data_IF_777313772891
#
_entry.id   IF_777313772891
#
_cell.length_a   1.000
_cell.length_b   1.000
_cell.length_c   1.000
_cell.angle_alpha   90.00
_cell.angle_beta   90.00
_cell.angle_gamma   90.00
#
_symmetry.space_group_name_H-M   'P 1'
#
loop_
_entity.id
_entity.type
_entity.pdbx_description
1 polymer ?
#
# COMPACT_ATOMS: atom_id res chain seq x y z
N UNK A 1 -21.01 -1.67 -21.20
CA UNK A 1 -19.36 -1.87 -21.06
C UNK A 1 -19.98 -2.00 -18.87
N UNK A 2 -20.60 -2.98 -18.71
CA UNK A 2 -21.67 -2.96 -17.42
C UNK A 2 -20.03 -2.86 -16.02
N UNK A 3 -20.45 -2.00 -14.78
CA UNK A 3 -19.96 -1.83 -13.90
C UNK A 3 -19.96 -3.66 -12.83
N UNK A 4 -18.77 -4.34 -13.21
CA UNK A 4 -19.04 -5.38 -12.02
C UNK A 4 -18.81 -5.34 -10.76
N UNK A 5 -19.72 -5.30 -9.91
CA UNK A 5 -19.57 -4.81 -8.67
C UNK A 5 -19.13 -6.24 -7.72
N UNK A 6 -18.32 -6.31 -6.72
CA UNK A 6 -17.92 -7.74 -6.43
C UNK A 6 -19.12 -8.43 -5.76
N UNK A 7 -20.05 -8.69 -5.68
CA UNK A 7 -21.27 -9.24 -5.45
C UNK A 7 -21.55 -10.51 -6.24
N UNK A 8 -20.73 -10.12 -7.36
CA UNK A 8 -21.24 -11.91 -8.74
C UNK A 8 -20.40 -13.11 -8.69
N UNK A 9 -19.43 -12.91 -7.25
CA UNK A 9 -18.47 -14.17 -7.53
C UNK A 9 -19.30 -15.55 -7.62
N UNK A 10 -20.34 -15.89 -7.49
CA UNK A 10 -21.28 -17.34 -7.55
C UNK A 10 -22.60 -17.23 -8.51
N UNK A 11 -22.48 -16.98 -9.68
CA UNK A 11 -23.53 -17.74 -10.27
C UNK A 11 -23.16 -18.20 -11.77
N UNK A 12 -23.56 -18.49 -12.85
CA UNK A 12 -23.80 -18.85 -13.99
C UNK A 12 -22.92 -18.70 -15.12
N UNK A 13 -22.31 -19.76 -15.14
CA UNK A 13 -22.47 -20.12 -16.70
C UNK A 13 -23.79 -20.24 -17.47
N UNK A 14 -23.72 -20.02 -18.34
CA UNK A 14 -24.26 -20.18 -20.32
C UNK A 14 -24.91 -18.88 -20.94
N UNK A 15 -24.16 -19.18 -22.24
CA UNK A 15 -25.25 -18.32 -23.11
C UNK A 15 -24.94 -17.53 -23.65
N UNK A 16 -24.52 -17.47 -25.16
CA UNK A 16 -25.04 -17.13 -26.40
C UNK A 16 -25.00 -15.72 -26.85
N UNK A 17 -24.25 -15.04 -27.65
CA UNK A 17 -24.12 -14.33 -28.36
C UNK A 17 -25.09 -14.22 -29.35
N UNK A 18 -25.64 -13.27 -29.82
CA UNK A 18 -26.80 -13.08 -31.24
C UNK A 18 -26.24 -11.02 -30.89
N UNK A 19 -26.09 -11.30 -32.71
CA UNK A 19 -25.71 -9.90 -32.89
C UNK A 19 -26.93 -9.18 -33.17
N UNK A 20 -26.77 -7.81 -33.54
CA UNK A 20 -27.49 -6.89 -34.34
C UNK A 20 -26.97 -5.40 -34.73
N UNK A 21 -26.73 -5.14 -36.12
CA UNK A 21 -26.27 -3.88 -36.02
C UNK A 21 -27.43 -3.01 -36.55
N UNK A 22 -27.31 -1.64 -36.25
CA UNK A 22 -28.44 -0.77 -36.26
C UNK A 22 -28.05 0.96 -35.80
N UNK A 23 -27.70 1.47 -36.88
CA UNK A 23 -27.92 2.90 -37.28
C UNK A 23 -27.73 3.71 -36.17
N UNK A 24 -27.00 4.69 -36.50
CA UNK A 24 -26.86 6.28 -35.74
C UNK A 24 -28.34 6.95 -36.06
N UNK A 25 -28.57 7.81 -35.05
CA UNK A 25 -29.50 8.98 -34.41
C UNK A 25 -28.88 9.65 -33.50
N UNK A 26 -28.28 10.99 -33.84
CA UNK A 26 -28.09 12.53 -33.74
C UNK A 26 -28.97 12.37 -32.31
N UNK A 27 -28.14 12.45 -30.96
CA UNK A 27 -28.87 12.76 -29.62
C UNK A 27 -28.41 14.24 -29.39
N UNK A 28 -29.20 14.97 -29.38
CA UNK A 28 -28.98 16.76 -28.51
C UNK A 28 -28.41 16.38 -27.85
N UNK A 29 -27.09 16.98 -27.28
CA UNK A 29 -26.15 16.83 -26.11
C UNK A 29 -27.06 17.89 -25.26
N UNK A 30 -27.56 17.66 -23.57
CA UNK A 30 -27.66 18.08 -22.66
C UNK A 30 -26.60 18.46 -21.60
N UNK A 31 -26.35 19.65 -21.75
CA UNK A 31 -25.11 19.98 -20.82
C UNK A 31 -25.39 18.97 -19.17
N UNK A 32 -24.37 18.28 -18.71
CA UNK A 32 -24.12 17.68 -17.75
C UNK A 32 -23.40 18.07 -16.58
N UNK A 33 -23.99 19.00 -15.36
CA UNK A 33 -22.91 19.58 -14.77
C UNK A 33 -22.08 18.37 -13.68
N UNK A 34 -21.12 17.83 -14.11
CA UNK A 34 -20.14 17.25 -13.33
C UNK A 34 -19.09 17.31 -13.70
N UNK A 35 -18.12 18.18 -13.04
CA UNK A 35 -16.57 18.21 -13.35
C UNK A 35 -15.85 16.81 -12.32
N UNK A 36 -15.67 16.03 -12.95
CA UNK A 36 -14.65 14.73 -13.05
C UNK A 36 -13.03 15.73 -13.35
N UNK A 37 -13.72 15.86 -11.29
CA UNK A 37 -11.80 16.39 -11.01
C UNK A 37 -11.00 15.26 -11.44
N UNK A 38 -9.99 15.48 -12.39
CA UNK A 38 -8.87 14.64 -12.40
C UNK A 38 -8.00 15.15 -11.60
N UNK A 39 -7.63 13.90 -10.75
CA UNK A 39 -7.14 13.72 -9.61
C UNK A 39 -6.03 13.28 -10.20
N UNK A 40 -4.77 13.94 -9.83
CA UNK A 40 -2.95 14.06 -10.36
C UNK A 40 -3.10 12.69 -9.61
N UNK A 41 -2.40 11.20 -10.43
CA UNK A 41 -2.49 10.21 -9.58
C UNK A 41 -1.12 10.42 -8.94
N UNK A 42 -1.25 10.41 -7.49
CA UNK A 42 0.16 10.59 -6.82
C UNK A 42 0.30 9.10 -6.05
N UNK A 43 1.66 9.50 -5.95
CA UNK A 43 2.72 7.48 -5.64
C UNK A 43 2.21 7.04 -4.76
N UNK A 44 2.00 5.87 -4.34
CA UNK A 44 1.30 5.29 -3.02
C UNK A 44 2.83 5.40 -1.84
N UNK A 45 3.75 5.88 -1.91
CA UNK A 45 4.83 5.92 -1.10
C UNK A 45 5.64 7.42 -1.67
N UNK A 46 6.10 8.38 -0.88
CA UNK A 46 6.72 9.76 -1.23
C UNK A 46 8.06 10.08 -0.47
N UNK A 47 8.46 9.96 0.60
CA UNK A 47 9.28 9.52 1.05
C UNK A 47 10.46 9.32 0.38
N UNK A 48 11.71 10.09 0.03
CA UNK A 48 12.93 9.48 -0.24
C UNK A 48 13.01 7.95 -1.01
N UNK A 49 11.77 8.57 -1.91
CA UNK A 49 11.61 6.96 -3.35
C UNK A 49 12.05 7.66 -4.65
N UNK A 50 12.42 6.86 -5.66
CA UNK A 50 12.25 7.28 -7.06
C UNK A 50 11.82 6.33 -7.45
N UNK A 51 11.00 6.60 -8.67
CA UNK A 51 10.35 5.45 -9.52
C UNK A 51 11.41 4.86 -10.75
N UNK A 52 11.07 3.82 -11.12
CA UNK A 52 11.57 3.12 -11.86
C UNK A 52 11.31 2.00 -12.39
N UNK A 53 11.57 1.77 -13.41
CA UNK A 53 10.99 0.21 -14.14
C UNK A 53 11.40 -1.13 -13.99
N UNK A 54 10.39 -2.17 -14.32
CA UNK A 54 10.98 -3.30 -14.35
C UNK A 54 12.15 -3.68 -14.77
N UNK A 55 12.42 -3.07 -16.36
CA UNK A 55 13.58 -2.95 -17.27
C UNK A 55 14.52 -2.63 -16.65
N UNK A 56 14.38 -1.36 -15.85
CA UNK A 56 15.90 -0.64 -15.14
C UNK A 56 16.51 -2.10 -14.15
N UNK A 57 14.98 -2.60 -13.06
CA UNK A 57 15.91 -3.83 -12.12
C UNK A 57 16.56 -4.52 -12.83
N UNK A 58 16.63 -5.07 -14.19
CA UNK A 58 16.62 -6.16 -14.96
C UNK A 58 17.66 -5.70 -15.20
N UNK A 59 18.25 -4.80 -16.42
CA UNK A 59 19.02 -4.73 -16.85
C UNK A 59 20.04 -3.58 -16.36
N UNK A 60 20.13 -2.70 -15.47
CA UNK A 60 21.31 -1.63 -14.63
C UNK A 60 21.48 -2.26 -13.12
N UNK A 61 20.79 -3.15 -12.71
CA UNK A 61 20.77 -3.68 -11.69
C UNK A 61 21.79 -4.59 -10.89
N UNK A 62 22.85 -4.65 -10.49
CA UNK A 62 23.40 -6.26 -10.05
C UNK A 62 22.52 -6.68 -9.12
N UNK A 63 22.57 -8.42 -8.55
CA UNK A 63 21.88 -8.81 -7.63
C UNK A 63 23.34 -9.29 -6.78
N UNK A 64 23.05 -8.70 -5.27
CA UNK A 64 23.87 -8.79 -4.09
C UNK A 64 23.91 -10.64 -4.18
N UNK A 65 24.86 -10.81 -3.15
CA UNK A 65 25.12 -12.18 -2.82
C UNK A 65 25.37 -12.56 -1.55
N UNK A 66 25.09 -13.52 -0.97
CA UNK A 66 25.53 -13.76 0.43
C UNK A 66 27.58 -14.36 0.43
N UNK A 67 27.78 -13.93 0.82
CA UNK A 67 29.66 -13.58 1.15
C UNK A 67 30.07 -14.77 1.80
N UNK A 68 29.73 -15.40 2.27
CA UNK A 68 30.58 -16.93 2.50
C UNK A 68 30.18 -17.80 1.63
N UNK A 69 29.40 -17.96 1.27
CA UNK A 69 28.62 -19.31 0.17
C UNK A 69 28.65 -18.39 -1.79
N UNK A 70 28.87 -17.21 -1.90
CA UNK A 70 28.70 -16.63 -2.95
C UNK A 70 27.23 -17.41 -3.53
N UNK A 71 26.20 -17.29 -2.93
CA UNK A 71 24.79 -17.74 -3.59
C UNK A 71 24.14 -16.30 -3.66
N UNK A 72 23.40 -16.07 -4.55
CA UNK A 72 22.43 -15.05 -5.07
C UNK A 72 21.30 -14.63 -4.08
N UNK A 73 21.28 -13.73 -3.75
CA UNK A 73 19.72 -13.36 -3.26
C UNK A 73 18.46 -13.68 -4.17
N UNK A 74 17.28 -13.79 -4.02
CA UNK A 74 16.39 -13.39 -4.61
C UNK A 74 16.19 -11.91 -5.01
N UNK A 75 16.11 -11.56 -6.14
CA UNK A 75 15.92 -9.93 -6.58
C UNK A 75 14.87 -9.40 -6.31
N UNK A 76 14.72 -7.96 -6.80
CA UNK A 76 13.64 -7.27 -6.94
C UNK A 76 12.66 -7.45 -7.68
N UNK A 77 13.18 -7.67 -8.93
CA UNK A 77 12.51 -7.95 -10.29
C UNK A 77 11.67 -9.64 -9.94
N UNK A 78 12.93 -10.64 -9.86
CA UNK A 78 12.26 -12.19 -9.62
C UNK A 78 11.23 -12.14 -8.47
N UNK A 79 11.26 -11.40 -7.41
CA UNK A 79 10.01 -10.96 -6.53
C UNK A 79 8.49 -9.86 -6.86
N UNK A 80 8.65 -9.28 -7.95
CA UNK A 80 7.81 -8.57 -8.58
C UNK A 80 7.23 -9.33 -9.75
N UNK A 81 8.03 -10.44 -10.39
CA UNK A 81 7.43 -11.19 -11.34
C UNK A 81 6.52 -12.63 -10.60
N UNK A 82 7.61 -12.77 -9.90
CA UNK A 82 6.29 -13.98 -9.03
C UNK A 82 5.07 -13.29 -8.70
N UNK A 83 5.06 -12.18 -7.98
CA UNK A 83 3.52 -11.26 -7.41
C UNK A 83 2.78 -11.27 -9.29
N UNK A 84 3.40 -10.67 -9.76
CA UNK A 84 2.84 -10.92 -11.23
C UNK A 84 2.19 -12.00 -11.94
N UNK A 85 2.39 -13.30 -11.72
CA UNK A 85 2.44 -14.29 -12.17
C UNK A 85 1.03 -15.16 -11.11
N UNK A 86 1.12 -14.59 -9.72
CA UNK A 86 0.24 -15.20 -9.03
C UNK A 86 -1.18 -14.60 -9.03
N UNK A 87 -0.47 -13.01 -9.41
CA UNK A 87 -2.40 -12.20 -9.56
C UNK A 87 -2.72 -12.37 -10.87
N UNK A 88 -1.77 -12.84 -11.56
CA UNK A 88 -2.29 -12.93 -12.98
C UNK A 88 -3.23 -14.96 -13.30
N UNK A 89 -2.66 -15.37 -12.46
CA UNK A 89 -3.43 -16.63 -11.93
C UNK A 89 -4.49 -16.75 -11.12
N UNK A 90 -4.49 -15.83 -10.18
CA UNK A 90 -5.90 -15.63 -9.22
C UNK A 90 -7.08 -14.81 -10.14
N UNK A 91 -6.78 -13.56 -10.69
CA UNK A 91 -7.54 -12.99 -11.61
C UNK A 91 -7.27 -12.77 -13.10
N UNK A 92 -7.56 -13.96 -13.42
CA UNK A 92 -7.34 -14.52 -14.68
C UNK A 92 -7.94 -13.57 -15.89
N UNK A 93 -9.18 -13.37 -15.40
CA UNK A 93 -10.37 -12.70 -16.08
C UNK A 93 -10.21 -11.20 -16.03
N UNK A 94 -9.27 -10.86 -15.13
CA UNK A 94 -9.58 -9.27 -14.79
C UNK A 94 -7.88 -8.69 -15.94
N UNK A 95 -8.47 -7.59 -15.73
CA UNK A 95 -7.13 -6.26 -16.52
C UNK A 95 -6.17 -6.36 -15.34
N UNK A 96 -5.39 -6.46 -15.60
CA UNK A 96 -4.02 -6.20 -14.26
C UNK A 96 -3.09 -5.19 -15.08
N UNK A 97 -3.07 -3.94 -14.36
CA UNK A 97 -2.16 -2.97 -14.48
C UNK A 97 -0.34 -3.50 -14.57
N UNK A 98 0.44 -2.98 -15.17
CA UNK A 98 1.98 -3.13 -15.23
C UNK A 98 2.01 -2.43 -13.35
N UNK A 99 3.18 -2.96 -12.90
CA UNK A 99 3.73 -2.67 -11.49
C UNK A 99 3.97 -1.10 -11.52
N UNK A 100 3.58 -0.33 -10.45
CA UNK A 100 4.01 0.76 -9.88
C UNK A 100 4.81 0.49 -8.93
N UNK A 101 6.67 1.23 -9.37
CA UNK A 101 7.47 0.07 -8.47
C UNK A 101 8.49 1.81 -8.05
N UNK A 102 9.04 1.76 -6.82
CA UNK A 102 9.81 2.26 -5.82
C UNK A 102 10.53 2.15 -5.20
N UNK A 103 11.56 2.82 -5.43
CA UNK A 103 12.91 2.36 -4.76
C UNK A 103 14.11 3.36 -3.88
N UNK A 104 14.74 2.86 -2.83
CA UNK A 104 15.54 3.70 -2.14
C UNK A 104 16.76 3.31 -1.71
N UNK A 105 17.89 4.04 -1.38
CA UNK A 105 19.06 3.84 -1.15
C UNK A 105 19.83 2.67 -1.92
N UNK A 106 20.24 3.51 -2.73
CA UNK A 106 21.37 3.15 -3.98
C UNK A 106 22.20 3.30 -3.77
N UNK A 107 22.37 1.89 -3.75
CA UNK A 107 24.15 1.67 -3.48
C UNK A 107 24.80 1.31 -5.02
N UNK A 108 26.39 2.11 -4.75
CA UNK A 108 26.75 2.39 -6.20
C UNK A 108 28.36 1.45 -6.44
N UNK A 109 28.68 0.45 -6.85
CA UNK A 109 30.03 -0.13 -7.22
C UNK A 109 30.53 0.46 -8.17
N UNK A 110 31.44 -0.22 -8.67
CA UNK A 110 32.27 -0.14 -9.63
C UNK A 110 32.67 -1.50 -10.44
N UNK A 111 33.25 -1.74 -11.68
CA UNK A 111 34.07 -2.88 -12.00
C UNK A 111 35.22 -3.37 -11.49
N UNK A 112 36.01 -4.16 -11.36
CA UNK A 112 37.61 -4.65 -10.82
C UNK A 112 38.37 -3.55 -11.79
N UNK A 113 38.26 -3.57 -13.52
CA UNK A 113 38.96 -2.51 -13.97
C UNK A 113 39.22 -1.34 -13.74
N UNK A 114 38.39 -0.36 -12.81
CA UNK A 114 38.47 0.64 -12.63
C UNK A 114 38.46 0.86 -11.06
N UNK A 115 39.29 -0.20 -10.44
CA UNK A 115 39.30 0.11 -9.00
C UNK A 115 39.96 1.40 -8.44
N UNK A 116 40.76 1.75 -8.99
CA UNK A 116 41.78 2.93 -9.24
C UNK A 116 41.21 4.09 -9.59
N UNK A 117 40.02 4.16 -10.37
CA UNK A 117 39.65 5.56 -10.44
C UNK A 117 38.66 6.29 -9.87
N UNK A 118 39.06 7.72 -9.54
CA UNK A 118 37.94 8.01 -8.68
C UNK A 118 36.72 8.28 -8.99
N UNK A 119 35.77 8.36 -8.10
CA UNK A 119 34.05 8.44 -8.17
C UNK A 119 34.01 9.26 -9.11
N UNK A 120 35.05 10.46 -9.41
CA UNK A 120 34.28 11.49 -10.66
C UNK A 120 34.81 11.31 -12.42
N UNK A 121 35.67 9.99 -12.45
CA UNK A 121 36.33 9.44 -13.28
C UNK A 121 35.89 8.44 -13.97
N UNK A 122 34.61 7.91 -13.12
CA UNK A 122 34.19 6.60 -13.55
C UNK A 122 33.42 6.63 -14.63
N UNK A 123 33.27 6.06 -15.92
CA UNK A 123 32.31 5.75 -16.95
C UNK A 123 31.44 5.51 -16.67
N UNK A 124 30.05 5.24 -17.24
CA UNK A 124 28.79 4.81 -16.71
C UNK A 124 28.87 3.21 -17.03
N UNK A 125 29.32 2.75 -17.96
CA UNK A 125 29.93 0.85 -17.87
C UNK A 125 31.13 0.68 -16.73
N UNK A 126 31.45 1.61 -16.13
CA UNK A 126 32.09 0.78 -14.94
C UNK A 126 31.77 1.16 -13.23
N UNK A 127 30.73 1.93 -13.38
CA UNK A 127 29.57 1.69 -12.54
C UNK A 127 28.56 0.78 -12.84
N UNK A 128 28.72 0.34 -10.97
CA UNK A 128 27.87 -0.93 -10.99
C UNK A 128 26.50 -0.38 -10.10
N UNK A 129 25.37 -0.82 -9.87
CA UNK A 129 24.36 -0.48 -8.84
C UNK A 129 23.28 -1.31 -8.34
N UNK A 130 23.21 -1.51 -7.56
CA UNK A 130 21.33 -1.65 -6.88
C UNK A 130 20.73 -0.87 -6.00
N UNK A 131 19.47 -1.34 -6.16
CA UNK A 131 18.92 -0.56 -4.75
C UNK A 131 18.72 -1.38 -3.64
N UNK A 132 18.87 -0.78 -2.17
CA UNK A 132 18.97 -1.63 -0.92
C UNK A 132 17.23 -1.73 -1.29
N UNK A 133 16.78 -1.02 -1.10
CA UNK A 133 14.84 -1.25 -0.86
C UNK A 133 14.06 -1.34 -1.95
N UNK A 134 12.83 -2.07 -2.19
CA UNK A 134 12.26 -1.97 -2.93
C UNK A 134 10.69 -2.32 -2.61
N UNK A 135 9.69 -1.06 -3.29
CA UNK A 135 8.48 -1.41 -3.27
C UNK A 135 7.91 -1.31 -4.75
N UNK A 136 6.70 -2.31 -4.61
CA UNK A 136 5.99 -2.05 -5.55
C UNK A 136 4.31 -2.60 -5.06
N UNK A 137 3.72 -2.21 -6.23
CA UNK A 137 1.91 -2.06 -6.28
C UNK A 137 1.45 -2.65 -8.03
N UNK A 138 0.75 -3.22 -7.64
CA UNK A 138 0.03 -4.24 -9.17
C UNK A 138 -1.58 -3.82 -8.78
N UNK A 139 -1.83 -2.92 -9.39
CA UNK A 139 -3.61 -2.82 -9.60
C UNK A 139 -4.36 -3.46 -10.76
N UNK A 140 -5.44 -3.36 -10.25
CA UNK A 140 -6.71 -4.78 -10.77
C UNK A 140 -7.48 -4.01 -10.92
N UNK A 141 -7.98 -3.00 -11.77
CA UNK A 141 -8.75 -1.75 -11.95
C UNK A 141 -10.13 -1.89 -11.82
N UNK A 142 -10.54 -3.56 -12.11
CA UNK A 142 -11.74 -4.17 -12.40
C UNK A 142 -12.44 -4.72 -11.53
N UNK A 143 -11.47 -4.54 -10.50
CA UNK A 143 -11.85 -5.16 -9.22
C UNK A 143 -12.06 -3.66 -8.01
N UNK A 144 -13.43 -3.21 -8.30
CA UNK A 144 -13.13 -1.34 -7.17
C UNK A 144 -14.76 -1.98 -6.72
N UNK A 145 -14.61 -0.53 -5.86
CA UNK A 145 -16.14 -0.22 -4.79
C UNK A 145 -16.33 1.19 -4.42
N UNK A 146 -17.37 1.82 -4.14
CA UNK A 146 -17.43 2.93 -3.78
C UNK A 146 -17.66 3.11 -2.34
N UNK A 147 -16.62 3.81 -1.36
CA UNK A 147 -16.92 4.11 -0.34
C UNK A 147 -16.43 5.75 0.16
N UNK A 148 -17.48 5.82 0.43
CA UNK A 148 -17.75 7.49 1.16
C UNK A 148 -17.63 8.35 -0.19
N UNK A 149 -18.62 7.98 -1.56
CA UNK A 149 -17.51 8.68 -2.85
C UNK A 149 -16.46 8.38 -3.60
N UNK A 150 -15.67 7.88 -2.53
CA UNK A 150 -13.88 7.26 -3.22
C UNK A 150 -14.44 6.04 -3.71
N UNK A 151 -13.56 6.06 -5.01
CA UNK A 151 -13.40 4.51 -5.83
C UNK A 151 -12.26 4.11 -5.33
N UNK A 152 -12.16 2.70 -4.50
CA UNK A 152 -11.37 2.26 -4.02
C UNK A 152 -11.04 0.82 -5.05
N UNK A 153 -9.77 0.91 -5.67
CA UNK A 153 -9.40 -0.52 -6.61
C UNK A 153 -8.44 -1.75 -5.82
N UNK A 154 -8.82 -2.92 -6.18
CA UNK A 154 -7.98 -3.70 -5.68
C UNK A 154 -6.55 -3.77 -5.49
N UNK A 155 -5.49 -3.63 -5.12
CA UNK A 155 -4.21 -3.49 -5.09
C UNK A 155 -3.71 -4.80 -4.35
N UNK A 156 -2.23 -4.99 -5.18
CA UNK A 156 -1.43 -6.17 -4.39
C UNK A 156 -0.09 -5.55 -4.48
N UNK A 157 0.88 -5.79 -3.30
CA UNK A 157 2.33 -5.47 -3.44
C UNK A 157 3.15 -5.94 -2.63
N UNK A 158 4.47 -6.03 -2.42
CA UNK A 158 5.59 -5.93 -1.22
C UNK A 158 6.79 -5.03 -1.48
N UNK A 159 6.91 -5.45 -0.38
CA UNK A 159 8.26 -4.63 -0.13
C UNK A 159 9.67 -6.29 -0.08
N UNK A 160 10.75 -5.82 -0.44
CA UNK A 160 11.80 -6.22 -0.24
C UNK A 160 13.13 -5.05 -0.28
N UNK A 161 13.65 -5.86 1.12
CA UNK A 161 14.99 -4.58 1.48
C UNK A 161 16.25 -5.88 1.94
N UNK A 162 17.26 -5.09 1.44
CA UNK A 162 18.28 -6.36 1.64
C UNK A 162 18.59 -5.85 2.69
N UNK A 163 19.10 -4.70 3.01
CA UNK A 163 19.02 -4.67 4.69
C UNK A 163 18.83 -4.97 5.93
N UNK A 164 17.62 -5.97 5.35
CA UNK A 164 17.05 -6.78 6.06
C UNK A 164 17.75 -8.29 6.63
N UNK A 165 18.78 -8.63 5.19
CA UNK A 165 19.44 -9.86 5.06
C UNK A 165 20.64 -9.62 5.68
N UNK A 166 21.11 -10.85 6.30
CA UNK A 166 23.10 -10.64 7.11
C UNK A 166 23.60 -11.27 5.75
N UNK A 167 23.68 -10.46 4.60
CA UNK A 167 24.52 -10.63 3.54
C UNK A 167 26.12 -11.28 3.67
N UNK A 168 26.45 -11.01 4.67
CA UNK A 168 27.75 -11.16 5.14
C UNK A 168 27.68 -12.64 5.56
N UNK A 169 27.27 -13.37 5.84
CA UNK A 169 26.71 -14.54 6.13
C UNK A 169 26.28 -15.78 4.83
N UNK A 170 26.41 -17.02 5.27
CA UNK A 170 25.80 -18.39 4.25
C UNK A 170 24.28 -17.51 3.93
N UNK A 171 23.86 -17.94 2.96
CA UNK A 171 22.43 -18.16 2.58
C UNK A 171 21.72 -18.77 3.54
N UNK A 172 20.72 -18.15 4.14
CA UNK A 172 19.36 -18.38 4.84
C UNK A 172 18.32 -18.35 4.50
N UNK A 173 16.92 -18.25 5.21
CA UNK A 173 15.72 -17.61 4.45
C UNK A 173 16.09 -16.30 3.92
N UNK A 174 15.08 -16.21 3.23
CA UNK A 174 15.23 -14.55 3.02
C UNK A 174 14.06 -14.17 3.47
N UNK A 175 13.68 -12.67 3.91
CA UNK A 175 11.90 -12.18 4.32
C UNK A 175 11.65 -10.94 3.15
N UNK A 176 10.74 -11.25 3.11
CA UNK A 176 9.90 -10.50 2.18
C UNK A 176 8.87 -10.15 2.80
N UNK A 177 8.30 -8.48 2.45
CA UNK A 177 6.85 -8.13 2.93
C UNK A 177 5.77 -8.48 1.89
N UNK A 178 4.60 -8.72 1.87
CA UNK A 178 3.70 -8.72 0.83
C UNK A 178 2.40 -8.71 1.10
N UNK A 179 1.05 -7.87 0.74
CA UNK A 179 0.27 -7.39 0.99
C UNK A 179 -0.73 -7.30 0.01
N UNK A 180 -2.31 -7.76 0.06
CA UNK A 180 -2.79 -7.63 -0.78
C UNK A 180 -4.19 -6.41 -0.19
N UNK A 181 -4.44 -5.40 -0.58
CA UNK A 181 -5.55 -4.85 -0.18
C UNK A 181 -6.41 -3.76 -1.17
N UNK A 182 -6.63 -2.68 -0.12
CA UNK A 182 -7.31 -1.53 -1.64
C UNK A 182 -6.28 -0.61 -1.78
N UNK A 183 -6.50 0.23 -3.12
CA UNK A 183 -6.23 1.47 -2.94
C UNK A 183 -7.45 2.80 -2.94
N UNK A 184 -6.84 3.72 -2.79
CA UNK A 184 -8.19 4.93 -2.48
C UNK A 184 -7.36 5.68 -3.88
N UNK A 185 -8.69 5.46 -4.76
CA UNK A 185 -8.39 6.50 -6.25
C UNK A 185 -8.15 7.84 -6.03
N UNK A 186 -8.74 8.37 -4.75
CA UNK A 186 -8.38 9.90 -5.07
C UNK A 186 -7.60 10.50 -4.44
N UNK A 187 -6.61 9.57 -3.68
CA UNK A 187 -5.22 10.27 -2.88
C UNK A 187 -4.20 9.12 -2.97
N UNK A 188 -4.23 8.08 -3.60
CA UNK A 188 -3.64 6.65 -3.79
C UNK A 188 -2.91 6.32 -2.70
N UNK A 189 -3.72 6.72 -1.38
CA UNK A 189 -3.29 5.58 0.22
C UNK A 189 -3.61 4.45 -0.54
N UNK A 190 -2.61 3.34 -0.08
CA UNK A 190 -3.07 2.23 0.54
C UNK A 190 -3.98 1.61 2.00
N UNK A 191 -4.83 0.81 1.49
CA UNK A 191 -6.00 0.10 2.76
C UNK A 191 -5.39 -1.01 2.87
N UNK A 192 -4.95 -1.45 3.87
CA UNK A 192 -4.77 -2.99 4.09
C UNK A 192 -4.86 -3.21 5.12
N UNK A 193 -5.22 -4.27 5.49
CA UNK A 193 -5.98 -5.29 6.75
C UNK A 193 -5.21 -6.23 7.11
N UNK A 194 -5.63 -6.66 7.95
CA UNK A 194 -4.82 -7.89 8.99
C UNK A 194 -4.67 -8.83 8.32
N UNK A 195 -5.69 -9.67 7.78
CA UNK A 195 -5.57 -10.41 6.89
C UNK A 195 -4.68 -10.40 4.96
N UNK A 196 -4.67 -9.30 4.90
CA UNK A 196 -4.24 -8.76 3.65
C UNK A 196 -2.66 -8.67 3.68
N UNK A 197 -1.90 -9.19 4.55
CA UNK A 197 -0.80 -8.44 5.21
C UNK A 197 -0.02 -9.38 5.60
N UNK A 198 0.96 -10.04 5.25
CA UNK A 198 2.15 -10.41 6.06
C UNK A 198 3.33 -9.66 6.14
N UNK A 199 3.78 -9.59 7.37
CA UNK A 199 4.78 -8.49 7.61
C UNK A 199 6.57 -9.16 7.29
N UNK A 200 6.46 -10.75 7.68
CA UNK A 200 7.72 -11.00 6.83
C UNK A 200 7.40 -12.78 6.68
N UNK A 201 7.25 -12.52 5.38
CA UNK A 201 7.15 -13.88 4.62
C UNK A 201 8.65 -14.25 4.06
N UNK A 202 9.04 -15.35 4.95
CA UNK A 202 10.58 -16.28 4.95
C UNK A 202 10.62 -16.99 3.84
N UNK A 203 11.26 -16.98 3.36
CA UNK A 203 11.12 -18.19 1.79
C UNK A 203 13.26 -18.49 1.63
N UNK A 204 13.08 -19.82 1.23
CA UNK A 204 14.71 -20.28 1.05
C UNK A 204 14.24 -19.91 -0.67
N UNK A 205 13.40 -20.45 -1.55
CA UNK A 205 13.48 -20.22 -2.95
C UNK A 205 12.19 -19.69 -3.69
N UNK A 206 12.58 -19.56 -4.84
CA UNK A 206 11.55 -18.98 -5.66
C UNK A 206 9.95 -20.01 -5.68
N UNK A 207 9.96 -21.25 -5.56
CA UNK A 207 8.76 -22.10 -5.25
C UNK A 207 8.09 -21.93 -4.19
N UNK A 208 8.79 -21.73 -2.82
CA UNK A 208 7.66 -21.16 -1.81
C UNK A 208 8.00 -19.76 -1.69
N UNK A 209 8.04 -18.91 -2.05
CA UNK A 209 7.65 -17.81 -2.22
C UNK A 209 6.70 -17.34 -3.18
N UNK A 210 6.55 -17.86 -4.43
CA UNK A 210 5.17 -18.17 -5.30
C UNK A 210 4.02 -19.16 -4.13
N UNK A 211 4.26 -20.11 -3.42
CA UNK A 211 2.69 -20.85 -2.81
C UNK A 211 2.46 -19.63 -1.62
N UNK A 212 3.95 -19.40 -0.84
CA UNK A 212 3.13 -18.00 -0.03
C UNK A 212 2.36 -16.93 -0.19
N UNK A 213 3.13 -16.38 -1.66
CA UNK A 213 2.42 -15.36 -2.26
C UNK A 213 0.78 -15.67 -2.39
N UNK A 214 0.77 -17.08 -3.07
CA UNK A 214 -0.70 -18.11 -3.69
C UNK A 214 -1.80 -17.81 -2.38
N UNK A 215 -1.05 -18.43 -1.45
CA UNK A 215 -1.81 -18.38 -0.45
C UNK A 215 -2.32 -17.34 0.71
N UNK A 216 -1.50 -16.06 1.03
CA UNK A 216 -2.27 -15.25 1.15
C UNK A 216 -2.99 -14.68 0.32
N UNK A 217 -3.18 -14.41 -0.94
CA UNK A 217 -4.31 -13.64 -2.32
C UNK A 217 -5.40 -14.62 -1.78
N UNK A 218 -5.11 -16.36 -1.79
CA UNK A 218 -6.58 -16.53 -1.43
C UNK A 218 -7.46 -16.42 -0.39
N UNK A 219 -6.61 -16.51 0.77
CA UNK A 219 -7.40 -16.85 2.25
C UNK A 219 -7.86 -14.48 2.33
N UNK A 220 -7.23 -13.99 1.16
CA UNK A 220 -7.88 -12.51 1.76
C UNK A 220 -9.30 -12.03 2.09
N UNK A 221 -10.10 -11.99 2.38
CA UNK A 221 -11.23 -11.70 2.71
C UNK A 221 -11.46 -10.13 2.18
N UNK A 222 -11.45 -10.03 1.26
CA UNK A 222 -12.18 -8.83 0.21
C UNK A 222 -13.08 -8.06 0.71
N UNK A 223 -14.39 -8.97 0.88
CA UNK A 223 -15.48 -8.38 1.32
C UNK A 223 -15.93 -7.83 2.58
N UNK A 224 -15.42 -8.80 3.57
CA UNK A 224 -15.04 -7.80 4.74
C UNK A 224 -14.57 -7.20 5.44
N UNK A 225 -13.22 -7.08 4.27
CA UNK A 225 -12.22 -5.86 4.35
C UNK A 225 -13.33 -4.58 3.62
N UNK A 226 -13.74 -4.68 2.84
CA UNK A 226 -14.56 -3.31 1.59
C UNK A 226 -15.92 -3.41 3.27
N UNK A 227 -16.49 -4.04 3.37
CA UNK A 227 -17.25 -3.57 4.86
C UNK A 227 -17.25 -3.31 6.05
N UNK A 228 -15.68 -3.65 6.58
CA UNK A 228 -15.08 -2.46 7.84
C UNK A 228 -14.87 -1.11 7.72
N UNK A 229 -14.08 -1.38 6.12
CA UNK A 229 -14.45 0.14 5.61
C UNK A 229 -15.43 1.22 5.33
N UNK A 230 -16.61 0.48 4.76
CA UNK A 230 -17.43 1.77 4.55
C UNK A 230 -18.21 1.72 5.88
N UNK A 231 -18.09 0.50 7.05
CA UNK A 231 -18.54 1.34 8.32
C UNK A 231 -17.73 2.64 9.24
N UNK A 232 -16.52 2.29 8.76
CA UNK A 232 -15.69 3.85 9.11
C UNK A 232 -16.48 4.77 8.41
N UNK A 233 -16.79 4.74 7.50
CA UNK A 233 -17.76 6.15 6.96
C UNK A 233 -19.33 6.68 7.68
N UNK A 234 -20.02 5.31 8.54
CA UNK A 234 -21.26 5.77 9.24
C UNK A 234 -20.68 6.22 10.93
N UNK A 235 -19.42 6.21 11.11
CA UNK A 235 -19.27 7.07 12.60
C UNK A 235 -18.13 8.53 12.40
N UNK A 236 -18.64 9.03 13.51
CA UNK A 236 -17.76 10.76 13.24
C UNK A 236 -17.54 10.84 14.71
N UNK A 237 -16.74 11.75 14.89
CA UNK A 237 -16.01 12.26 15.42
C UNK A 237 -16.46 13.79 15.57
N UNK A 238 -16.94 14.22 16.94
CA UNK A 238 -16.83 15.68 16.78
C UNK A 238 -15.57 16.39 17.20
N UNK A 239 -15.31 17.65 16.60
CA UNK A 239 -14.37 18.60 16.86
C UNK A 239 -13.55 18.27 18.10
N UNK A 240 -14.14 18.71 19.10
CA UNK A 240 -13.61 18.29 20.45
C UNK A 240 -13.03 16.68 20.73
N UNK A 241 -13.71 15.72 20.41
CA UNK A 241 -13.40 14.55 20.17
C UNK A 241 -11.47 14.20 19.37
N UNK A 242 -11.85 14.44 18.08
CA UNK A 242 -10.95 14.85 17.48
C UNK A 242 -9.39 15.48 17.61
N UNK A 243 -9.58 16.71 18.52
CA UNK A 243 -8.37 17.40 18.91
C UNK A 243 -7.97 16.39 20.06
N UNK A 244 -8.66 15.92 21.00
CA UNK A 244 -8.31 14.94 22.35
C UNK A 244 -7.64 13.92 21.72
N UNK A 245 -7.97 12.98 20.18
CA UNK A 245 -7.30 12.34 20.09
C UNK A 245 -5.62 12.64 19.00
N UNK A 246 -6.01 13.55 18.43
CA UNK A 246 -4.58 14.13 18.19
C UNK A 246 -3.79 14.67 19.33
N UNK A 247 -4.19 15.45 20.54
CA UNK A 247 -3.51 15.32 21.58
C UNK A 247 -2.93 13.91 22.53
N UNK A 248 -3.61 13.20 22.49
CA UNK A 248 -3.49 11.96 23.16
C UNK A 248 -2.06 11.01 22.11
N UNK A 249 -2.61 11.05 20.50
CA UNK A 249 -1.43 10.72 19.76
C UNK A 249 -0.57 10.99 19.98
N UNK A 250 -0.10 12.29 20.31
CA UNK A 250 1.13 13.20 20.52
C UNK A 250 1.93 12.71 21.56
N UNK A 251 1.32 12.60 22.84
CA UNK A 251 1.78 12.28 24.03
C UNK A 251 1.83 10.90 24.16
N UNK A 252 1.19 9.71 23.44
CA UNK A 252 1.10 8.24 23.57
C UNK A 252 2.63 8.37 23.25
N UNK A 253 3.43 9.02 22.03
CA UNK A 253 4.82 8.60 21.69
C UNK A 253 5.83 8.67 22.49
N UNK A 254 5.79 9.54 23.69
CA UNK A 254 6.58 9.75 25.07
C UNK A 254 5.87 9.16 26.03
N UNK A 255 5.35 8.26 26.06
CA UNK A 255 4.76 7.68 27.60
C UNK A 255 5.68 6.49 27.79
N UNK A 256 5.84 6.53 29.50
CA UNK A 256 6.81 5.26 29.58
C UNK A 256 6.42 3.79 29.05
N UNK A 257 7.68 2.64 28.95
CA UNK A 257 7.28 1.82 28.30
C UNK A 257 6.03 1.16 28.92
N UNK A 258 5.69 1.14 29.97
CA UNK A 258 5.08 0.57 30.93
C UNK A 258 3.91 1.05 31.02
N UNK A 259 3.67 2.08 30.84
CA UNK A 259 2.21 2.55 30.59
C UNK A 259 1.62 2.42 29.18
N UNK A 260 2.64 2.27 27.92
CA UNK A 260 2.48 2.24 26.51
C UNK A 260 1.69 0.93 26.17
N UNK A 261 2.53 0.05 27.37
CA UNK A 261 2.16 -1.24 26.77
C UNK A 261 0.75 -1.99 27.18
N UNK A 262 -0.01 -0.74 28.05
CA UNK A 262 -1.29 -1.15 28.52
C UNK A 262 -2.31 -0.43 27.24
N UNK A 263 -1.73 0.49 26.51
CA UNK A 263 -2.65 0.91 25.48
C UNK A 263 -2.35 0.11 23.69
N UNK A 264 -3.54 0.60 23.15
CA UNK A 264 -3.41 -0.39 21.70
C UNK A 264 -1.99 0.71 21.01
N UNK A 265 -1.69 -0.31 20.28
CA UNK A 265 -0.18 0.31 19.67
C UNK A 265 -0.76 1.25 18.47
N UNK A 266 -0.01 2.29 18.41
CA UNK A 266 -0.53 3.65 17.22
C UNK A 266 0.99 4.01 17.42
N UNK A 267 1.28 3.26 15.59
CA UNK A 267 3.04 2.90 15.14
C UNK A 267 3.37 4.78 14.72
N UNK A 268 2.12 5.51 13.79
CA UNK A 268 2.70 6.90 13.59
C UNK A 268 3.62 7.78 14.48
N UNK A 269 4.56 8.63 13.79
CA UNK A 269 5.45 9.02 14.74
C UNK A 269 4.84 10.58 15.32
N UNK A 270 5.39 11.75 15.97
CA UNK A 270 4.97 13.11 16.00
C UNK A 270 4.46 14.05 14.84
N UNK A 271 5.74 13.76 13.72
CA UNK A 271 5.43 14.60 12.41
C UNK A 271 4.68 13.86 11.64
N UNK A 272 4.23 12.71 11.96
CA UNK A 272 3.20 12.10 10.85
C UNK A 272 1.90 12.54 11.68
N UNK A 273 1.25 12.65 13.00
CA UNK A 273 0.56 13.30 13.73
C UNK A 273 0.02 14.73 13.43
N UNK A 274 1.14 15.33 13.20
CA UNK A 274 0.98 16.66 12.62
C UNK A 274 0.70 17.24 11.17
N UNK A 275 1.19 16.10 10.80
CA UNK A 275 0.62 16.01 9.29
C UNK A 275 -1.13 15.99 9.62
N UNK A 276 -1.39 14.91 10.16
CA UNK A 276 -2.81 14.65 9.98
C UNK A 276 -3.44 16.12 10.88
N UNK A 277 -3.22 17.09 12.25
CA UNK A 277 -3.83 17.85 12.14
C UNK A 277 -3.94 18.58 11.37
N UNK A 278 -2.99 19.30 10.80
CA UNK A 278 -2.72 20.11 9.10
C UNK A 278 -3.97 19.81 8.58
N UNK A 279 -3.53 18.79 8.11
CA UNK A 279 -4.56 17.76 6.80
C UNK A 279 -5.93 17.87 7.07
N UNK A 280 -6.39 17.71 8.93
CA UNK A 280 -7.77 17.94 9.19
C UNK A 280 -8.32 19.50 8.78
N UNK A 281 -7.65 20.32 8.61
CA UNK A 281 -8.11 21.59 8.21
C UNK A 281 -7.86 21.81 6.81
N UNK A 282 -6.65 21.57 5.86
CA UNK A 282 -6.42 21.73 4.76
C UNK A 282 -6.53 20.81 3.60
N UNK A 283 -6.81 19.57 3.66
CA UNK A 283 -6.98 18.24 2.75
C UNK A 283 -8.59 19.08 2.07
N UNK A 284 -8.33 18.70 0.53
CA UNK A 284 -9.67 18.96 0.02
C UNK A 284 -10.19 17.62 -0.18
N UNK A 285 -9.88 16.67 0.45
CA UNK A 285 -10.91 15.71 -0.28
C UNK A 285 -11.28 14.64 1.37
N UNK A 286 -10.03 15.21 2.29
CA UNK A 286 -10.20 14.56 3.73
C UNK A 286 -10.43 15.00 4.92
N UNK A 287 -10.65 15.86 4.89
CA UNK A 287 -10.61 17.66 6.08
C UNK A 287 -12.27 17.49 6.90
N UNK A 288 -12.00 18.01 7.49
CA UNK A 288 -13.40 17.88 8.35
C UNK A 288 -14.64 19.01 7.94
N UNK A 289 -15.61 18.37 8.11
CA UNK A 289 -17.62 19.06 7.61
C UNK A 289 -17.28 20.65 8.07
N UNK A 290 -18.24 21.31 7.97
CA UNK A 290 -18.62 22.87 8.16
C UNK A 290 -18.55 22.46 9.76
N UNK A 291 -19.39 21.72 10.24
CA UNK A 291 -19.88 21.58 11.90
C UNK A 291 -18.47 21.42 12.57
N UNK A 292 -17.31 21.35 12.34
CA UNK A 292 -16.22 20.78 12.75
C UNK A 292 -15.70 19.08 13.04
N UNK A 293 -16.77 18.53 12.41
CA UNK A 293 -16.78 17.03 12.36
C UNK A 293 -16.09 16.23 11.15
N UNK A 294 -15.79 14.82 11.71
CA UNK A 294 -15.10 14.14 10.66
C UNK A 294 -15.09 12.55 10.81
N UNK A 295 -15.50 12.11 9.45
CA UNK A 295 -16.36 11.04 9.69
C UNK A 295 -14.89 10.17 9.70
N UNK A 296 -15.03 8.65 10.46
CA UNK A 296 -13.56 7.66 10.85
C UNK A 296 -13.28 6.98 9.31
N UNK A 297 -13.65 7.26 7.57
CA UNK A 297 -13.32 7.19 6.64
C UNK A 297 -12.35 8.51 6.09
N UNK A 298 -12.69 9.06 6.82
CA UNK A 298 -12.26 10.27 6.40
C UNK A 298 -10.45 10.36 7.45
N UNK A 299 -10.53 10.35 8.93
CA UNK A 299 -9.63 9.95 9.72
C UNK A 299 -8.62 9.05 9.47
N UNK A 300 -8.94 7.75 8.40
CA UNK A 300 -8.15 6.78 8.11
C UNK A 300 -7.96 6.90 6.68
N UNK A 301 -7.88 7.98 6.17
CA UNK A 301 -7.35 8.78 4.90
C UNK A 301 -6.61 9.49 5.37
N UNK A 302 -6.50 10.65 5.97
CA UNK A 302 -5.68 11.86 6.80
C UNK A 302 -4.87 10.62 7.86
N UNK A 303 -4.56 9.60 8.28
CA UNK A 303 -3.88 8.89 8.80
C UNK A 303 -2.75 8.07 8.08
N UNK A 304 -3.39 7.18 7.08
CA UNK A 304 -2.88 6.75 5.79
C UNK A 304 -1.98 7.59 4.87
N UNK A 305 -2.99 8.95 4.54
CA UNK A 305 -1.88 10.21 3.59
C UNK A 305 -0.60 10.19 4.34
N UNK A 306 -0.70 10.79 5.65
CA UNK A 306 0.89 10.92 6.71
C UNK A 306 1.87 9.77 6.47
N UNK A 307 0.78 8.63 6.84
CA UNK A 307 2.16 7.42 6.67
C UNK A 307 2.82 7.48 4.84
N UNK A 308 2.79 8.00 4.42
CA UNK A 308 2.97 8.43 2.79
C UNK A 308 4.63 8.89 2.59
N UNK A 309 4.89 9.20 3.62
CA UNK A 309 6.20 9.68 4.52
C UNK A 309 6.80 9.20 5.22
N UNK A 310 6.99 7.58 5.73
CA UNK A 310 7.66 6.68 5.93
C UNK A 310 8.31 6.28 4.81
N UNK A 311 9.12 5.54 5.69
CA UNK A 311 10.62 4.70 4.43
C UNK A 311 9.97 3.34 4.28
N UNK A 312 10.14 2.84 2.91
CA UNK A 312 9.94 1.56 2.49
C UNK A 312 10.00 0.35 3.86
N UNK A 313 10.33 0.46 4.76
CA UNK A 313 10.03 -0.70 5.79
C UNK A 313 9.55 -0.68 6.83
N UNK A 314 8.81 0.17 7.17
CA UNK A 314 7.61 0.62 8.32
C UNK A 314 6.54 1.22 7.37
N UNK A 315 6.37 0.90 6.64
CA UNK A 315 5.19 1.65 5.35
C UNK A 315 3.89 0.99 5.26
N UNK A 316 4.10 -0.43 4.98
CA UNK A 316 2.86 -1.66 5.14
C UNK A 316 2.45 -1.59 6.61
N UNK A 317 3.63 -1.82 7.34
CA UNK A 317 2.79 -2.51 8.70
C UNK A 317 2.37 -1.08 9.29
N UNK A 318 2.50 0.61 9.14
CA UNK A 318 1.70 1.64 9.68
C UNK A 318 0.16 1.47 9.11
N UNK A 319 0.28 0.87 8.08
CA UNK A 319 -0.68 1.03 6.98
C UNK A 319 -2.20 0.05 7.80
N UNK A 320 -1.59 -0.86 8.09
CA UNK A 320 -2.04 -2.26 8.83
C UNK A 320 -2.86 -1.69 10.21
N UNK A 321 -1.42 -0.69 11.15
CA UNK A 321 -1.56 -0.70 12.33
C UNK A 321 -3.19 0.58 12.24
N UNK A 322 -2.64 1.84 11.29
CA UNK A 322 -3.57 2.87 11.06
C UNK A 322 -5.49 1.50 10.81
N UNK A 323 -4.81 1.23 10.17
CA UNK A 323 -6.44 0.29 9.95
C UNK A 323 -7.28 -0.24 10.97
N UNK A 324 -6.55 -1.34 11.60
CA UNK A 324 -7.02 -1.57 13.37
C UNK A 324 -7.39 -0.31 13.97
N UNK A 325 -6.31 0.82 13.88
CA UNK A 325 -6.35 1.70 15.18
C UNK A 325 -7.99 2.20 14.74
N UNK A 326 -8.04 2.09 13.04
CA UNK A 326 -9.52 3.11 13.00
C UNK A 326 -10.41 2.77 13.43
N UNK A 327 -10.74 1.11 12.79
CA UNK A 327 -11.43 0.27 13.35
C UNK A 327 -11.61 0.03 15.11
N UNK A 328 -10.52 0.54 16.06
CA UNK A 328 -10.56 0.30 17.41
C UNK A 328 -11.29 1.83 17.75
N UNK A 329 -10.99 3.09 17.28
CA UNK A 329 -11.96 3.73 17.05
C UNK A 329 -13.14 3.69 17.40
N UNK A 330 -13.58 3.00 15.98
CA UNK A 330 -14.92 2.67 15.58
C UNK A 330 -15.66 2.08 16.78
N UNK A 331 -14.97 0.91 17.25
CA UNK A 331 -15.40 0.18 18.45
C UNK A 331 -15.96 0.69 19.49
N UNK A 332 -14.81 1.81 20.01
CA UNK A 332 -15.26 2.63 20.95
C UNK A 332 -16.02 3.75 21.20
N UNK A 333 -16.47 4.48 19.79
CA UNK A 333 -17.78 5.25 19.70
C UNK A 333 -19.17 4.24 19.66
N UNK A 334 -18.68 2.94 19.73
CA UNK A 334 -19.92 1.86 19.66
C UNK A 334 -19.92 1.12 21.27
N UNK A 335 -19.06 1.84 22.52
CA UNK A 335 -19.11 1.55 23.83
C UNK A 335 -17.89 0.64 23.89
N UNK A 336 -17.01 0.11 22.97
CA UNK A 336 -16.08 -0.74 23.73
C UNK A 336 -15.03 0.50 24.48
N UNK A 337 -14.42 0.07 25.77
CA UNK A 337 -13.65 0.73 26.19
C UNK A 337 -11.56 0.86 25.46
N UNK A 338 -11.53 -0.48 24.97
CA UNK A 338 -10.04 -0.49 24.44
C UNK A 338 -9.54 0.59 23.89
N UNK A 339 -9.68 1.20 23.06
CA UNK A 339 -9.35 2.61 22.46
C UNK A 339 -9.94 3.77 23.09
N UNK A 340 -10.32 3.98 24.24
CA UNK A 340 -10.93 5.15 25.21
C UNK A 340 -10.06 5.98 25.45
N UNK A 341 -8.79 5.50 25.91
CA UNK A 341 -7.65 6.23 25.80
C UNK A 341 -7.28 7.38 25.18
N UNK A 342 -7.42 7.26 24.07
CA UNK A 342 -7.29 8.05 22.95
C UNK A 342 -7.90 9.55 22.52
N UNK A 343 -9.59 8.67 23.34
CA UNK A 343 -10.53 9.67 22.76
C UNK A 343 -11.23 10.58 24.10
N UNK A 344 -10.77 9.95 25.57
CA UNK A 344 -11.12 10.55 26.99
C UNK A 344 -10.05 11.68 27.68
#
# INVERSE_FOLDING_TARGET
MEIVSVTELSKSNNGSINSFLGTSQDVISLPVPGRIKDYKVNAFIEANTKEVSLSNLKNDCIIPVFSKDNEKTLAHQEFIEIAQNCVGKVFSHHTIEAPEIRVSHQIKGRVPSAIHKSAKDLLDHERTQYFERMAFIIRVPSITETINGNKVALTIGGVRAYNQENLYNRKTYEKFKFFIGFQNMVCCNLCISTDGFQEEMRVGNYSELNTKILDLIQNYNAENHLLEMQELSEQSLTEKQFAQLIGRARLYNYLPKQDKSLIPELLLNDGQISTVAKDYYLDDSFCRNDDGNINLWNVYNLFTGANKSSYIDSFLSRNVNVFEFTNGLKNTLNGDSNYSWFLS
#
